data_IF_534174470551
#
_entry.id   IF_534174470551
#
_cell.length_a   1.000
_cell.length_b   1.000
_cell.length_c   1.000
_cell.angle_alpha   90.00
_cell.angle_beta   90.00
_cell.angle_gamma   90.00
#
_symmetry.space_group_name_H-M   'P 1'
#
loop_
_entity.id
_entity.type
_entity.pdbx_description
1 polymer ?
#
# COMPACT_ATOMS: atom_id res chain seq x y z
N UNK A 1 5.83 9.26 19.62
CA UNK A 1 5.59 8.47 18.71
C UNK A 1 6.57 8.15 18.02
N UNK A 2 6.31 7.46 16.72
CA UNK A 2 7.32 6.71 15.61
C UNK A 2 6.76 8.01 14.15
N UNK A 3 8.03 8.55 14.20
CA UNK A 3 7.76 9.72 13.26
C UNK A 3 7.91 8.80 11.70
N UNK A 4 7.91 7.82 11.62
CA UNK A 4 7.93 7.03 10.45
C UNK A 4 6.66 6.29 10.29
N UNK A 5 6.04 6.46 10.59
CA UNK A 5 4.75 5.79 11.05
C UNK A 5 3.50 6.66 10.90
N UNK A 6 2.68 6.53 9.77
CA UNK A 6 0.84 7.01 9.90
C UNK A 6 -0.09 5.62 9.84
N UNK A 7 -0.62 5.50 11.68
CA UNK A 7 -1.37 4.83 12.28
C UNK A 7 -2.60 4.83 11.47
N UNK A 8 -3.69 4.62 10.04
CA UNK A 8 -4.82 4.71 9.80
C UNK A 8 -5.44 4.03 10.73
N UNK A 9 -5.33 2.89 10.68
CA UNK A 9 -6.58 1.66 11.67
C UNK A 9 -5.67 0.81 12.63
N UNK A 10 -6.17 1.00 13.84
CA UNK A 10 -5.95 -0.04 15.03
C UNK A 10 -6.82 -0.20 16.13
N UNK A 11 -7.62 -1.27 15.62
CA UNK A 11 -8.70 -1.95 16.81
C UNK A 11 -8.96 -3.42 16.20
N UNK A 12 -9.34 -3.85 17.19
CA UNK A 12 -10.14 -5.29 17.36
C UNK A 12 -8.57 -6.74 16.53
N UNK A 13 -7.96 -6.18 16.91
CA UNK A 13 -6.78 -6.95 16.57
C UNK A 13 -6.02 -6.36 14.87
N UNK A 14 -6.45 -5.83 14.42
CA UNK A 14 -5.79 -5.44 13.06
C UNK A 14 -5.02 -3.86 13.32
N UNK A 15 -4.06 -3.87 12.77
CA UNK A 15 -3.59 -2.37 12.63
C UNK A 15 -2.95 -2.59 10.95
N UNK A 16 -3.28 -1.17 10.55
CA UNK A 16 -2.81 -1.08 9.50
C UNK A 16 -2.27 0.53 8.97
N UNK A 17 -1.38 0.85 8.26
CA UNK A 17 -0.98 1.98 8.02
C UNK A 17 -0.04 2.07 6.85
N UNK A 18 1.09 3.33 7.13
CA UNK A 18 1.95 3.77 6.34
C UNK A 18 3.27 4.24 6.33
N UNK A 19 3.97 3.79 6.01
CA UNK A 19 5.56 4.91 5.88
C UNK A 19 5.69 5.90 5.70
N UNK A 20 6.17 6.46 6.26
CA UNK A 20 7.27 7.94 5.02
C UNK A 20 8.99 7.44 4.88
N UNK A 21 9.68 7.87 4.50
CA UNK A 21 11.08 7.60 4.25
C UNK A 21 12.37 7.63 5.66
N UNK A 22 11.61 7.87 6.78
CA UNK A 22 12.48 8.74 7.78
C UNK A 22 12.76 7.23 8.89
N UNK A 23 13.66 7.36 9.63
CA UNK A 23 13.67 6.24 11.04
C UNK A 23 14.67 5.11 10.72
N UNK A 24 15.17 4.92 9.00
CA UNK A 24 15.80 3.73 8.72
C UNK A 24 17.65 4.06 8.44
N UNK A 25 18.53 3.18 7.54
CA UNK A 25 19.80 3.68 8.31
C UNK A 25 20.38 3.33 6.22
N UNK A 26 19.22 3.39 5.66
CA UNK A 26 19.99 3.59 4.23
C UNK A 26 20.46 4.87 3.84
N UNK A 27 21.46 5.25 2.72
CA UNK A 27 22.28 6.57 2.45
C UNK A 27 21.56 7.12 1.25
N UNK A 28 22.13 8.39 0.88
CA UNK A 28 22.43 9.19 0.06
C UNK A 28 20.26 9.12 -0.72
N UNK A 29 20.72 8.53 -2.27
CA UNK A 29 18.99 8.91 -2.52
C UNK A 29 18.18 7.68 -1.85
N UNK A 30 18.75 6.67 -1.13
CA UNK A 30 17.69 5.96 -0.31
C UNK A 30 17.60 6.33 0.47
N UNK A 31 18.43 7.31 1.16
CA UNK A 31 18.10 7.92 2.45
C UNK A 31 16.62 7.65 3.52
N UNK A 32 16.19 7.16 4.07
CA UNK A 32 16.75 6.51 5.40
C UNK A 32 16.33 5.20 5.47
N UNK A 33 14.45 5.10 5.44
CA UNK A 33 13.65 3.72 5.71
C UNK A 33 12.94 3.44 4.31
N UNK A 34 14.44 3.44 3.39
CA UNK A 34 13.97 2.47 2.29
C UNK A 34 14.15 0.39 2.25
N UNK A 35 12.14 0.53 1.66
CA UNK A 35 12.13 -1.37 2.17
C UNK A 35 12.67 -1.62 0.62
N UNK A 36 12.49 -1.15 -0.61
CA UNK A 36 12.83 -2.00 -1.42
C UNK A 36 14.27 -2.40 -1.91
N UNK A 37 14.25 -3.96 -2.40
CA UNK A 37 15.84 -4.51 -2.21
C UNK A 37 15.73 -4.68 -4.04
N UNK A 38 14.49 -4.49 -4.89
CA UNK A 38 15.07 -3.56 -6.09
C UNK A 38 15.09 -2.81 -6.85
N UNK A 39 15.76 -1.79 -6.29
CA UNK A 39 16.11 -0.32 -6.72
C UNK A 39 17.69 0.47 -6.50
N UNK A 40 18.52 -0.67 -6.52
CA UNK A 40 19.65 -0.79 -6.24
C UNK A 40 20.62 -0.07 -4.86
N UNK A 41 19.84 -0.40 -4.14
CA UNK A 41 20.44 0.21 -2.06
C UNK A 41 21.14 -1.26 -2.21
N UNK A 42 22.01 -0.84 -0.77
CA UNK A 42 22.77 -2.22 -0.20
C UNK A 42 21.77 -2.74 0.42
N UNK A 43 22.14 -4.17 0.27
CA UNK A 43 20.79 -4.91 0.55
C UNK A 43 21.00 -5.34 2.16
N UNK A 44 22.24 -5.15 2.61
CA UNK A 44 22.03 -5.32 4.11
C UNK A 44 21.49 -4.03 5.11
N UNK A 45 21.21 -3.02 4.15
CA UNK A 45 20.79 -1.68 4.97
C UNK A 45 19.26 -1.70 4.54
N UNK A 46 18.49 -2.68 3.69
CA UNK A 46 17.38 -2.86 2.92
C UNK A 46 16.47 -3.73 4.33
N UNK A 47 17.47 -5.00 4.78
CA UNK A 47 17.04 -6.11 5.65
C UNK A 47 17.13 -5.28 6.95
N UNK A 48 17.88 -4.55 7.04
CA UNK A 48 17.92 -3.64 8.92
C UNK A 48 16.75 -2.82 8.59
N UNK A 49 15.80 -2.24 7.57
CA UNK A 49 15.06 -1.20 7.81
C UNK A 49 13.79 -2.11 7.81
N UNK A 50 13.58 -3.23 6.65
CA UNK A 50 12.69 -4.63 7.15
C UNK A 50 12.51 -4.85 8.90
N UNK A 51 13.72 -5.40 9.25
CA UNK A 51 14.16 -5.55 10.31
C UNK A 51 13.23 -4.12 11.71
N UNK A 52 13.28 -3.16 11.34
CA UNK A 52 12.86 -1.57 12.02
C UNK A 52 11.57 -1.46 11.76
N UNK A 53 11.18 -1.99 10.63
CA UNK A 53 10.04 -1.64 10.79
C UNK A 53 8.84 -2.81 10.91
N UNK A 54 9.27 -4.06 10.75
CA UNK A 54 8.85 -5.34 11.72
C UNK A 54 8.57 -5.01 13.23
N UNK A 55 9.74 -4.83 13.55
CA UNK A 55 9.98 -4.33 15.36
C UNK A 55 9.25 -3.18 15.35
N UNK A 56 8.61 -2.47 15.29
CA UNK A 56 7.94 -1.50 15.35
C UNK A 56 6.53 -1.57 15.06
N UNK A 57 6.14 -2.73 13.74
CA UNK A 57 4.76 -3.11 14.24
C UNK A 57 4.51 -4.20 15.11
N UNK A 58 5.54 -4.45 15.89
CA UNK A 58 5.63 -5.84 16.51
C UNK A 58 5.18 -6.97 15.95
N UNK A 59 5.47 -7.24 14.78
CA UNK A 59 5.17 -8.82 14.32
C UNK A 59 7.11 -9.33 13.73
N UNK A 60 6.62 -10.28 13.55
CA UNK A 60 8.23 -10.81 13.26
C UNK A 60 8.05 -11.64 12.12
N UNK A 61 7.55 -11.48 11.06
CA UNK A 61 7.38 -11.35 9.54
C UNK A 61 7.02 -10.23 8.84
N UNK A 62 7.69 -9.80 8.05
CA UNK A 62 6.68 -8.78 7.00
C UNK A 62 6.92 -9.97 5.47
N UNK A 63 5.78 -9.65 4.77
CA UNK A 63 5.62 -10.24 3.37
C UNK A 63 5.81 -9.12 2.74
N UNK A 64 6.98 -9.45 1.55
CA UNK A 64 6.54 -8.00 0.20
C UNK A 64 6.45 -8.78 -1.35
N UNK A 65 5.24 -8.50 -1.59
CA UNK A 65 5.13 -8.74 -2.88
C UNK A 65 6.08 -8.69 -3.99
N UNK A 66 6.42 -9.26 -5.06
CA UNK A 66 7.29 -8.78 -6.31
C UNK A 66 6.33 -8.16 -7.04
N UNK A 67 5.60 -6.46 -7.08
CA UNK A 67 5.08 -5.70 -8.23
C UNK A 67 5.87 -5.82 -9.43
N UNK A 68 5.02 -6.02 -10.51
CA UNK A 68 4.67 -5.89 -11.51
C UNK A 68 4.13 -4.93 -12.24
N UNK A 69 3.42 -3.94 -11.50
CA UNK A 69 2.32 -3.07 -12.67
C UNK A 69 1.63 -3.91 -12.85
N UNK A 70 0.91 -4.46 -12.82
CA UNK A 70 -0.43 -5.50 -13.49
C UNK A 70 -1.62 -5.22 -11.71
N UNK A 71 -2.24 -6.24 -12.75
CA UNK A 71 -3.83 -6.50 -12.25
C UNK A 71 -4.06 -7.50 -11.58
N UNK A 72 -2.39 -8.67 -10.81
CA UNK A 72 -2.86 -9.33 -10.58
C UNK A 72 -2.69 -9.78 -8.63
N UNK A 73 -3.65 -10.33 -8.36
CA UNK A 73 -4.13 -10.34 -6.95
C UNK A 73 -4.34 -12.00 -6.66
N UNK A 74 -3.16 -11.88 -4.87
CA UNK A 74 -2.78 -13.05 -4.56
C UNK A 74 -3.76 -13.33 -3.51
N UNK A 75 -3.97 -14.66 -3.11
CA UNK A 75 -4.60 -15.15 -1.58
C UNK A 75 -3.26 -15.77 -0.95
N UNK A 76 -2.92 -15.04 0.26
CA UNK A 76 -2.20 -15.65 1.33
C UNK A 76 -2.62 -16.46 1.92
N UNK A 77 -2.79 -17.80 2.03
CA UNK A 77 -3.33 -18.42 2.98
C UNK A 77 -2.53 -19.38 3.67
N UNK A 78 -1.13 -19.73 3.20
CA UNK A 78 -0.17 -19.87 4.24
C UNK A 78 1.04 -19.39 4.70
N UNK A 79 1.36 -19.54 5.96
CA UNK A 79 2.55 -18.37 6.33
C UNK A 79 4.05 -18.76 5.47
N UNK A 80 3.65 -20.29 5.22
CA UNK A 80 5.41 -20.97 4.67
C UNK A 80 5.62 -20.20 3.22
N UNK A 81 4.33 -19.78 2.20
CA UNK A 81 4.69 -19.50 1.19
C UNK A 81 5.28 -18.37 0.80
N UNK A 82 5.76 -18.16 -0.29
CA UNK A 82 6.73 -16.84 -1.13
C UNK A 82 5.88 -16.24 -1.70
N UNK A 83 5.49 -14.91 -1.62
CA UNK A 83 4.65 -14.08 -2.63
C UNK A 83 4.94 -14.00 -4.04
N UNK A 84 4.04 -14.40 -4.87
CA UNK A 84 4.65 -14.81 -6.47
C UNK A 84 4.33 -12.82 -7.00
N UNK A 85 4.55 -13.31 -7.95
CA UNK A 85 4.51 -12.21 -8.72
C UNK A 85 3.13 -11.26 -9.00
N UNK A 86 2.95 -10.45 -8.31
CA UNK A 86 1.51 -9.43 -7.44
C UNK A 86 1.69 -8.41 -7.42
N UNK A 87 0.36 -7.69 -7.48
CA UNK A 87 0.26 -6.43 -7.13
C UNK A 87 -0.40 -5.88 -5.91
N UNK A 88 -1.52 -6.93 -5.27
CA UNK A 88 -1.78 -7.16 -4.79
C UNK A 88 -2.02 -8.19 -3.94
N UNK A 89 -2.39 -8.01 -2.51
CA UNK A 89 -2.23 -9.39 -1.36
C UNK A 89 -3.32 -9.53 -0.38
N UNK A 90 -4.29 -10.56 -0.45
CA UNK A 90 -5.27 -10.47 0.58
C UNK A 90 -4.80 -11.74 1.49
N UNK A 91 -5.12 -11.33 3.07
CA UNK A 91 -5.05 -12.67 3.38
C UNK A 91 -6.02 -11.93 5.00
N UNK A 92 -6.63 -13.34 5.46
CA UNK A 92 -7.06 -13.67 6.97
C UNK A 92 -5.62 -14.21 7.98
N UNK A 93 -4.86 -14.27 7.64
CA UNK A 93 -3.65 -14.58 8.77
C UNK A 93 -3.34 -13.92 9.29
N UNK A 94 -2.81 -14.29 10.53
CA UNK A 94 -2.41 -13.24 12.40
C UNK A 94 -1.03 -13.78 11.95
N UNK A 95 -0.55 -12.61 12.73
CA UNK A 95 0.60 -12.58 13.28
C UNK A 95 1.66 -12.28 11.74
N UNK A 96 1.46 -11.84 10.83
CA UNK A 96 2.31 -11.83 9.49
C UNK A 96 1.72 -10.36 9.31
N UNK A 97 2.75 -9.47 8.42
CA UNK A 97 2.57 -8.04 7.93
C UNK A 97 2.34 -8.46 6.50
N UNK A 98 1.75 -8.26 5.72
CA UNK A 98 1.31 -7.77 4.74
C UNK A 98 2.07 -6.45 3.92
N UNK A 99 2.97 -6.38 3.14
CA UNK A 99 3.12 -4.84 2.78
C UNK A 99 3.26 -4.65 1.24
N UNK A 100 3.33 -3.54 0.28
CA UNK A 100 3.00 -2.89 -0.04
C UNK A 100 4.07 -1.92 -0.73
N UNK A 101 4.96 -1.69 -1.86
CA UNK A 101 6.36 -0.89 -1.35
C UNK A 101 6.01 0.16 -2.91
N UNK A 102 5.85 1.43 -2.51
CA UNK A 102 5.86 2.59 -3.45
C UNK A 102 6.72 3.53 -3.33
N UNK A 103 6.71 4.39 -4.23
CA UNK A 103 7.46 5.69 -4.65
C UNK A 103 6.59 6.49 -5.45
N UNK A 104 5.48 6.93 -5.38
CA UNK A 104 3.97 7.85 -6.29
C UNK A 104 3.12 7.25 -6.23
N UNK A 105 3.33 5.84 -6.82
CA UNK A 105 1.79 5.02 -6.89
C UNK A 105 1.48 5.12 -5.65
N UNK A 106 0.03 4.88 -5.73
CA UNK A 106 -1.11 4.24 -4.76
C UNK A 106 -1.01 3.51 -3.87
N UNK A 107 -0.36 3.56 -2.54
CA UNK A 107 -0.54 2.91 -1.29
C UNK A 107 -1.85 2.16 -1.14
N UNK A 108 -2.74 1.01 -1.60
CA UNK A 108 -4.31 0.94 -0.66
C UNK A 108 -4.12 -0.01 0.23
N UNK A 109 -4.80 0.07 1.39
CA UNK A 109 -4.98 -0.89 1.95
C UNK A 109 -6.50 -1.27 2.43
N UNK A 110 -7.08 -2.01 2.41
CA UNK A 110 -8.62 -2.67 2.25
C UNK A 110 -8.91 -3.26 4.06
N UNK A 111 -9.30 -3.24 4.71
CA UNK A 111 -9.83 -3.70 5.85
C UNK A 111 -11.29 -4.25 5.59
N UNK A 112 -11.60 -5.86 6.06
CA UNK A 112 -12.90 -6.00 5.95
C UNK A 112 -12.86 -6.69 7.75
N UNK A 113 -12.74 -5.81 8.82
CA UNK A 113 -12.92 -5.49 10.44
C UNK A 113 -13.74 -6.90 10.57
N UNK A 114 -15.07 -6.92 10.50
CA UNK A 114 -15.50 -8.04 10.91
C UNK A 114 -15.56 -9.59 10.48
N UNK A 115 -14.86 -9.53 9.41
CA UNK A 115 -14.13 -11.13 9.36
C UNK A 115 -12.75 -11.34 8.89
N UNK A 116 -12.11 -10.17 10.02
CA UNK A 116 -10.58 -9.98 9.58
C UNK A 116 -9.73 -10.21 8.74
N UNK A 117 -10.34 -9.98 7.50
CA UNK A 117 -9.59 -9.85 6.03
C UNK A 117 -8.73 -8.72 6.03
N UNK A 118 -7.73 -8.68 5.80
CA UNK A 118 -6.61 -7.65 5.00
C UNK A 118 -6.22 -7.49 3.60
N UNK A 119 -5.94 -6.74 2.85
CA UNK A 119 -5.44 -6.28 1.75
C UNK A 119 -4.79 -5.09 1.72
N UNK A 120 -3.72 -5.36 0.76
CA UNK A 120 -2.82 -4.18 0.34
C UNK A 120 -2.79 -4.52 -1.17
N UNK A 121 -2.65 -3.60 -1.62
CA UNK A 121 -3.04 -3.46 -3.44
C UNK A 121 -1.99 -1.90 -3.22
N UNK A 122 -0.97 -2.35 -4.80
CA UNK A 122 -0.29 -1.43 -5.70
C UNK A 122 -1.22 -0.67 -6.67
N UNK A 123 -1.63 0.54 -6.49
CA UNK A 123 -2.72 0.97 -7.67
C UNK A 123 -1.36 2.01 -7.82
N UNK A 124 -0.41 1.67 -8.57
CA UNK A 124 -0.22 2.69 -9.89
C UNK A 124 -1.21 2.90 -10.83
N UNK A 125 -0.60 3.91 -11.68
CA UNK A 125 -1.12 4.06 -13.10
C UNK A 125 -1.56 2.81 -13.66
N UNK A 126 -1.27 1.99 -13.84
CA UNK A 126 -1.05 0.94 -14.90
C UNK A 126 -2.36 -0.22 -14.19
N UNK A 127 -2.68 -0.12 -12.98
CA UNK A 127 -3.05 -0.94 -11.71
C UNK A 127 -4.38 0.07 -11.54
N UNK A 128 -4.57 1.24 -11.31
CA UNK A 128 -5.52 1.67 -11.52
C UNK A 128 -6.79 1.62 -12.92
N UNK A 129 -5.88 1.46 -14.21
CA UNK A 129 -6.35 1.55 -15.80
C UNK A 129 -6.81 -0.19 -15.88
N UNK A 130 -5.92 -1.00 -14.99
CA UNK A 130 -6.68 -2.32 -14.87
C UNK A 130 -7.29 -2.76 -13.74
N UNK A 131 -7.83 -1.44 -12.89
CA UNK A 131 -8.87 -1.89 -12.05
C UNK A 131 -8.70 -2.99 -11.02
N UNK A 132 -7.33 -3.19 -10.65
CA UNK A 132 -6.86 -4.27 -9.76
C UNK A 132 -7.59 -3.86 -8.06
N UNK A 133 -8.08 -2.61 -7.65
CA UNK A 133 -8.59 -2.78 -6.19
C UNK A 133 -10.34 -2.55 -6.81
N UNK A 134 -10.75 -3.21 -7.72
CA UNK A 134 -12.09 -4.24 -8.37
C UNK A 134 -11.72 -5.15 -8.19
N UNK A 135 -10.50 -6.18 -8.45
CA UNK A 135 -10.56 -7.37 -8.17
C UNK A 135 -10.35 -7.89 -6.85
N UNK A 136 -9.51 -6.91 -6.44
CA UNK A 136 -9.10 -7.27 -4.79
C UNK A 136 -10.61 -7.10 -3.84
N UNK A 137 -11.70 -6.40 -4.47
CA UNK A 137 -12.87 -6.06 -3.36
C UNK A 137 -13.51 -7.38 -4.12
N UNK A 138 -13.85 -7.58 -4.94
CA UNK A 138 -14.47 -9.02 -5.66
C UNK A 138 -13.73 -10.52 -4.83
N UNK A 139 -12.41 -10.42 -5.35
CA UNK A 139 -11.83 -11.93 -4.45
C UNK A 139 -11.91 -12.16 -3.15
N UNK A 140 -11.97 -10.34 -2.55
CA UNK A 140 -12.14 -10.45 -0.68
C UNK A 140 -13.79 -11.27 -0.51
N UNK A 141 -14.55 -10.52 -1.40
CA UNK A 141 -16.05 -11.57 -1.82
C UNK A 141 -16.28 -12.52 -1.78
N UNK A 142 -15.90 -13.15 -3.10
CA UNK A 142 -15.76 -14.57 -3.03
C UNK A 142 -14.59 -15.41 -2.22
N UNK A 143 -14.39 -15.22 -2.03
CA UNK A 143 -12.40 -15.90 -1.12
C UNK A 143 -13.25 -16.10 0.61
N UNK A 144 -13.96 -14.85 0.87
CA UNK A 144 -13.97 -14.53 2.31
C UNK A 144 -15.48 -14.04 2.74
N UNK A 145 -16.02 -13.97 2.20
CA UNK A 145 -17.78 -13.21 1.97
C UNK A 145 -17.37 -11.97 2.46
N UNK A 146 -16.52 -10.93 2.42
CA UNK A 146 -16.48 -9.81 2.34
C UNK A 146 -17.38 -9.24 1.55
N UNK A 147 -18.25 -7.89 1.83
CA UNK A 147 -19.25 -7.27 1.19
C UNK A 147 -18.82 -5.84 1.42
N UNK A 148 -19.11 -4.95 0.02
CA UNK A 148 -18.34 -3.64 -0.03
C UNK A 148 -18.30 -2.81 0.66
N UNK A 149 -20.02 -2.74 0.92
CA UNK A 149 -19.61 -1.94 2.31
C UNK A 149 -19.41 -1.85 4.12
N UNK A 150 -19.13 -3.35 3.95
CA UNK A 150 -18.57 -3.48 5.32
C UNK A 150 -16.66 -3.51 5.28
N UNK A 151 -16.11 -2.96 3.65
CA UNK A 151 -14.63 -2.74 3.57
C UNK A 151 -14.01 -1.29 4.26
N UNK A 152 -13.15 -1.03 4.96
CA UNK A 152 -12.65 0.65 5.10
C UNK A 152 -11.41 0.65 4.07
N UNK A 153 -11.25 1.33 3.53
CA UNK A 153 -10.29 1.56 2.05
C UNK A 153 -9.49 2.59 2.65
N UNK A 154 -8.24 2.39 3.00
CA UNK A 154 -7.15 4.12 3.03
C UNK A 154 -6.18 3.80 1.73
N UNK A 155 -6.48 4.95 1.55
CA UNK A 155 -5.67 5.34 0.15
C UNK A 155 -4.20 5.98 0.83
N UNK A 156 -2.69 5.83 1.02
CA UNK A 156 -1.23 6.72 1.44
C UNK A 156 -1.22 7.39 0.78
N UNK A 157 -0.13 8.14 0.81
CA UNK A 157 0.57 9.32 0.30
C UNK A 157 0.55 8.95 -1.02
N UNK A 158 0.51 9.47 -2.33
CA UNK A 158 1.03 9.01 -3.76
C UNK A 158 1.12 10.17 -4.62
N UNK A 159 1.88 10.18 -5.67
CA UNK A 159 2.14 11.35 -6.66
C UNK A 159 0.13 12.34 -6.70
N UNK A 160 0.07 13.49 -6.38
CA UNK A 160 -1.43 14.00 -6.77
C UNK A 160 -1.88 14.49 -8.48
N UNK A 161 -2.61 14.68 -8.83
CA UNK A 161 -2.60 15.07 -10.13
C UNK A 161 -2.21 15.88 -10.79
N UNK A 162 -1.97 17.24 -9.89
CA UNK A 162 -1.45 18.34 -10.25
C UNK A 162 0.03 18.52 -10.24
N UNK A 163 0.90 17.19 -10.33
CA UNK A 163 2.34 16.38 -10.62
C UNK A 163 2.47 15.51 -11.42
N UNK A 164 1.77 14.63 -11.67
CA UNK A 164 1.72 13.12 -12.43
C UNK A 164 0.86 13.84 -13.29
N UNK A 165 2.14 14.39 -14.13
CA UNK A 165 2.22 14.60 -16.08
C UNK A 165 2.06 12.80 -16.53
N UNK A 166 1.27 12.88 -17.70
CA UNK A 166 1.26 11.51 -18.68
C UNK A 166 1.44 11.76 -20.20
N UNK A 167 1.31 13.09 -19.85
CA UNK A 167 1.46 13.74 -21.62
C UNK A 167 0.32 13.16 -22.36
N UNK A 168 0.52 12.25 -23.97
CA UNK A 168 -0.35 12.53 -24.31
C UNK A 168 -0.87 10.95 -24.27
N UNK A 169 -0.39 10.56 -23.49
CA UNK A 169 -0.78 8.83 -23.01
C UNK A 169 -2.39 8.64 -22.80
N UNK A 170 -3.10 7.72 -24.30
CA UNK A 170 -4.48 7.61 -23.84
C UNK A 170 -4.56 6.32 -23.18
N UNK A 171 -5.45 6.73 -21.97
CA UNK A 171 -5.78 5.72 -21.21
C UNK A 171 -7.08 5.05 -20.74
N UNK A 172 -8.06 4.95 -22.44
CA UNK A 172 -9.56 4.64 -22.63
C UNK A 172 -10.14 5.78 -21.92
N UNK A 173 -10.86 4.80 -21.34
CA UNK A 173 -12.48 5.42 -20.25
C UNK A 173 -11.77 6.42 -19.33
N UNK A 174 -10.36 6.23 -18.79
CA UNK A 174 -9.74 6.85 -17.56
C UNK A 174 -8.87 8.38 -18.22
N UNK A 175 -8.88 8.72 -19.54
CA UNK A 175 -8.94 10.13 -19.78
C UNK A 175 -9.49 10.52 -19.40
N UNK A 176 -11.25 10.69 -18.66
CA UNK A 176 -12.02 11.26 -18.05
C UNK A 176 -11.15 11.92 -16.68
N UNK A 177 -10.18 11.34 -16.29
CA UNK A 177 -9.36 11.71 -15.00
C UNK A 177 -8.46 12.77 -15.46
N UNK A 178 -8.20 12.61 -16.54
CA UNK A 178 -7.06 13.78 -17.23
C UNK A 178 -7.56 15.54 -16.88
N UNK A 179 -6.50 16.30 -16.39
CA UNK A 179 -7.11 17.11 -17.08
C UNK A 179 -5.34 17.99 -17.24
N UNK A 180 -6.07 18.17 -18.57
CA UNK A 180 -4.57 18.33 -19.38
C UNK A 180 -4.10 17.38 -19.23
N UNK A 181 -2.64 17.39 -19.82
CA UNK A 181 -1.51 16.24 -19.63
C UNK A 181 -1.50 15.75 -18.11
N UNK A 182 -1.67 16.06 -17.13
CA UNK A 182 -1.83 14.79 -15.77
C UNK A 182 -3.40 14.09 -15.81
N UNK A 183 -2.66 13.39 -14.74
CA UNK A 183 -3.63 12.04 -14.78
C UNK A 183 -3.84 11.95 -12.52
N UNK A 184 -5.43 12.22 -12.40
CA UNK A 184 -5.68 11.90 -11.38
C UNK A 184 -6.14 10.75 -10.75
N UNK A 185 -5.18 9.93 -10.33
CA UNK A 185 -4.91 8.42 -9.82
C UNK A 185 -6.32 8.70 -8.47
N UNK A 186 -6.30 9.82 -7.70
CA UNK A 186 -7.10 9.82 -6.29
C UNK A 186 -8.88 9.66 -7.32
N UNK A 187 -8.79 10.33 -8.35
CA UNK A 187 -10.29 10.32 -8.49
C UNK A 187 -10.67 9.08 -9.22
N UNK A 188 -9.72 8.86 -9.95
CA UNK A 188 -10.20 7.24 -10.62
C UNK A 188 -10.69 6.22 -9.08
N UNK A 189 -9.61 6.16 -8.64
CA UNK A 189 -9.54 5.12 -7.52
C UNK A 189 -10.98 5.67 -6.37
N UNK A 190 -10.71 6.69 -6.09
CA UNK A 190 -12.18 7.52 -5.60
C UNK A 190 -13.77 7.00 -6.31
N UNK A 191 -13.75 7.11 -7.35
CA UNK A 191 -15.32 6.29 -8.32
C UNK A 191 -14.97 5.31 -8.49
N UNK A 192 -14.00 4.27 -8.32
CA UNK A 192 -13.53 2.93 -9.03
C UNK A 192 -14.20 2.40 -7.31
N UNK A 193 -14.24 2.45 -6.21
CA UNK A 193 -14.65 2.25 -4.68
C UNK A 193 -15.80 2.75 -4.59
N UNK A 194 -16.25 3.67 -4.86
CA UNK A 194 -17.76 4.42 -4.75
C UNK A 194 -18.52 3.59 -5.75
N UNK A 195 -18.33 3.16 -7.26
CA UNK A 195 -19.43 2.35 -8.41
C UNK A 195 -19.23 0.88 -7.28
N UNK A 196 -18.30 0.09 -6.36
CA UNK A 196 -18.43 -1.26 -5.77
C UNK A 196 -19.07 -1.15 -4.76
N UNK A 197 -19.44 -0.20 -4.20
CA UNK A 197 -20.40 0.42 -2.79
C UNK A 197 -19.75 0.92 -1.67
N UNK A 198 -18.26 0.44 -1.76
CA UNK A 198 -17.67 0.73 -0.34
C UNK A 198 -17.81 2.54 0.23
N UNK A 199 -18.26 1.83 1.30
CA UNK A 199 -18.62 3.35 1.61
C UNK A 199 -17.63 4.20 3.18
N UNK A 200 -16.72 3.58 3.64
CA UNK A 200 -15.60 4.01 4.59
C UNK A 200 -14.52 4.22 3.16
N UNK A 201 -14.26 5.37 3.14
CA UNK A 201 -12.96 6.00 1.76
C UNK A 201 -12.08 7.14 2.46
N UNK A 202 -10.91 6.72 2.88
CA UNK A 202 -9.96 7.81 3.49
C UNK A 202 -8.89 7.76 2.29
N UNK A 203 -8.28 9.37 1.88
CA UNK A 203 -7.73 9.20 1.23
C UNK A 203 -6.50 10.30 1.81
N UNK A 204 -5.13 10.01 2.03
CA UNK A 204 -4.25 11.21 2.29
C UNK A 204 -4.01 12.26 1.23
N UNK A 205 -3.81 13.86 1.68
CA UNK A 205 -3.85 14.44 0.79
C UNK A 205 -2.13 14.81 0.55
N UNK A 206 -1.72 13.94 1.18
CA UNK A 206 -0.22 14.39 0.97
C UNK A 206 0.30 13.97 -0.52
N UNK A 207 1.08 14.66 -1.16
CA UNK A 207 1.71 14.77 -2.22
C UNK A 207 3.07 14.13 -2.39
N UNK A 208 3.48 12.69 -2.58
CA UNK A 208 4.94 12.45 -2.60
C UNK A 208 5.60 13.71 -3.20
N UNK A 209 5.42 14.11 -4.22
CA UNK A 209 6.38 14.57 -5.21
C UNK A 209 6.43 16.13 -4.56
N UNK A 210 5.39 16.50 -3.58
CA UNK A 210 5.78 17.94 -3.41
C UNK A 210 6.31 17.63 -1.53
N UNK A 211 6.09 16.55 -0.64
CA UNK A 211 6.60 16.10 0.44
C UNK A 211 7.58 15.66 0.59
N UNK A 212 8.73 16.10 0.96
CA UNK A 212 10.73 15.39 1.14
C UNK A 212 10.24 14.06 2.39
N UNK A 213 9.40 14.36 3.07
CA UNK A 213 9.25 13.09 4.08
C UNK A 213 8.95 11.77 3.12
N UNK A 214 8.34 11.68 2.08
CA UNK A 214 8.43 10.89 1.09
C UNK A 214 9.87 10.71 -0.15
N UNK A 215 9.54 9.63 -0.21
CA UNK A 215 10.15 8.84 -2.15
C UNK A 215 9.55 9.33 -3.05
N UNK A 216 9.89 9.85 -3.61
CA UNK A 216 9.07 10.07 -5.14
C UNK A 216 10.19 9.88 -6.08
N UNK A 217 9.79 8.94 -7.02
CA UNK A 217 10.25 8.48 -8.46
C UNK A 217 10.49 9.80 -9.52
N UNK A 218 9.02 10.43 -9.60
CA UNK A 218 8.90 11.37 -10.37
C UNK A 218 9.93 12.67 -10.27
N UNK A 219 9.73 13.09 -8.74
CA UNK A 219 11.36 13.60 -8.24
C UNK A 219 12.23 13.55 -8.67
N UNK A 220 13.10 12.71 -7.92
CA UNK A 220 14.19 12.27 -7.92
C UNK A 220 15.48 10.81 -8.56
N UNK A 221 13.90 10.37 -9.30
CA UNK A 221 14.78 9.38 -10.60
C UNK A 221 14.51 7.70 -9.70
N UNK A 222 15.73 7.66 -9.72
CA UNK A 222 15.96 6.13 -8.07
C UNK A 222 16.14 6.50 -7.20
N UNK A 223 15.41 6.54 -6.59
CA UNK A 223 15.15 6.36 -4.69
C UNK A 223 14.50 4.94 -4.21
N UNK A 224 14.59 5.47 -2.73
CA UNK A 224 13.74 4.09 -1.91
C UNK A 224 12.67 4.00 -2.29
N UNK A 225 11.87 2.94 -1.57
CA UNK A 225 10.30 2.65 -1.63
C UNK A 225 9.84 3.23 0.02
N UNK A 226 8.96 3.60 -0.19
CA UNK A 226 8.20 3.57 1.23
C UNK A 226 6.99 2.54 1.03
N UNK A 227 6.20 2.37 2.39
CA UNK A 227 5.51 1.11 2.10
C UNK A 227 3.82 1.60 2.62
N UNK A 228 2.65 0.88 2.36
CA UNK A 228 1.68 0.75 2.85
C UNK A 228 1.86 -0.75 3.61
N UNK A 229 1.00 -0.99 4.78
CA UNK A 229 0.59 -2.20 5.18
C UNK A 229 -0.41 -2.73 6.19
N UNK A 230 -0.48 -3.68 5.96
CA UNK A 230 -1.78 -4.43 7.15
C UNK A 230 -1.29 -5.50 7.36
N UNK A 231 -1.79 -5.55 9.05
CA UNK A 231 -1.47 -6.81 10.46
C UNK A 231 -2.67 -7.11 11.01
N UNK A 232 -2.79 -8.54 11.10
CA UNK A 232 -4.08 -9.11 11.77
C UNK A 232 -3.04 -9.96 13.05
N UNK A 233 -3.54 -9.42 14.02
CA UNK A 233 -2.97 -10.45 15.45
C UNK A 233 -3.63 -11.79 16.05
N UNK A 234 -3.54 -12.62 16.30
CA UNK A 234 -3.85 -13.78 17.22
C UNK A 234 -4.56 -13.38 18.30
N UNK A 235 -4.27 -12.40 19.20
CA UNK A 235 -4.82 -11.82 20.34
C UNK A 235 -5.53 -10.70 20.52
N UNK A 236 -6.75 -10.93 20.60
CA UNK A 236 -7.98 -9.53 20.42
C UNK A 236 -7.78 -8.67 21.93
N UNK A 237 -7.18 -9.50 22.79
CA UNK A 237 -6.53 -8.83 24.19
C UNK A 237 -5.59 -8.43 25.00
N UNK A 238 -4.94 -8.48 24.00
CA UNK A 238 -3.33 -7.94 23.70
C UNK A 238 -2.86 -6.65 24.18
N UNK A 239 -2.84 -5.98 25.43
CA UNK A 239 -2.44 -4.76 25.86
C UNK A 239 -1.13 -4.51 25.70
N UNK A 240 -0.62 -3.72 24.24
CA UNK A 240 0.58 -4.01 24.16
C UNK A 240 1.37 -3.02 25.20
N UNK A 241 2.21 -3.71 26.02
CA UNK A 241 3.27 -2.76 26.96
C UNK A 241 4.25 -2.31 25.61
N UNK A 242 4.29 -0.90 25.03
CA UNK A 242 4.77 -0.40 24.37
C UNK A 242 6.41 0.21 25.05
#
# INVERSE_FOLDING_TARGET
MRENLEIVFDRNGIMAGFTNRLGGVSEAKFSSLNLGDHVGDKPKDVIKNREILARNLGVRQLKFMKQIHSDKVFVFENEQDELPECDAVITNLSDVGICVLVADCSPVVMIDEKRGVICVAHAGRAGVTLKICTKAVTLMGEKFGSRAGDISVFVGANIKGGCYEVGELQLGEFNAYKIGRNFDMNAALRDEFSALGVRNLNFSEVCTHCDERYFSYRRDGVCGRFCGFAVKFKDKNGIREL
#
